data_IF_444664827592
#
_entry.id   IF_444664827592
#
_cell.length_a   1.000
_cell.length_b   1.000
_cell.length_c   1.000
_cell.angle_alpha   90.00
_cell.angle_beta   90.00
_cell.angle_gamma   90.00
#
_symmetry.space_group_name_H-M   'P 1'
#
loop_
_entity.id
_entity.type
_entity.pdbx_description
1 polymer ?
#
# COMPACT_ATOMS: atom_id res chain seq x y z
N UNK A 1 15.67 15.77 4.40
CA UNK A 1 14.53 16.06 4.51
C UNK A 1 14.04 14.87 4.16
N UNK A 2 14.07 14.21 2.74
CA UNK A 2 13.66 12.89 1.53
C UNK A 2 13.54 12.44 2.30
N UNK A 3 14.94 11.68 3.04
CA UNK A 3 14.93 10.16 4.11
C UNK A 3 14.50 10.13 5.05
N UNK A 4 13.85 11.70 5.73
CA UNK A 4 13.24 11.32 7.13
C UNK A 4 11.64 11.30 6.78
N UNK A 5 10.93 11.73 5.85
CA UNK A 5 10.15 11.63 5.34
C UNK A 5 9.51 10.59 4.75
N UNK A 6 10.44 9.48 3.83
CA UNK A 6 10.59 7.97 3.73
C UNK A 6 10.57 6.88 4.76
N UNK A 7 11.11 7.71 5.99
CA UNK A 7 11.18 6.60 7.21
C UNK A 7 9.60 6.85 7.76
N UNK A 8 9.03 8.09 7.82
CA UNK A 8 7.69 8.23 8.61
C UNK A 8 6.76 7.72 7.69
N UNK A 9 6.56 7.77 6.68
CA UNK A 9 5.99 7.02 5.49
C UNK A 9 5.60 5.84 5.38
N UNK A 10 6.85 4.95 5.72
CA UNK A 10 6.72 3.33 5.54
C UNK A 10 6.65 3.05 7.64
N UNK A 11 6.81 3.58 8.26
CA UNK A 11 6.30 3.57 9.78
C UNK A 11 4.92 3.85 9.53
N UNK A 12 3.97 4.47 9.34
CA UNK A 12 2.69 5.39 8.95
C UNK A 12 2.17 3.99 8.72
N UNK A 13 2.48 3.39 7.24
CA UNK A 13 1.72 2.31 6.49
C UNK A 13 1.94 0.77 7.11
N UNK A 14 3.03 0.95 7.67
CA UNK A 14 3.18 -0.44 8.76
C UNK A 14 2.18 -0.61 10.05
N UNK A 15 2.08 0.73 10.76
CA UNK A 15 1.10 0.83 11.80
C UNK A 15 -0.19 0.88 11.66
N UNK A 16 -0.53 1.27 10.11
CA UNK A 16 -1.89 0.99 9.82
C UNK A 16 -2.13 -0.71 9.54
N UNK A 17 -1.11 -1.48 8.62
CA UNK A 17 -1.21 -2.75 8.64
C UNK A 17 -1.52 -3.22 9.62
N UNK A 18 -0.93 -3.09 10.70
CA UNK A 18 -1.24 -3.83 12.11
C UNK A 18 -2.15 -3.14 13.12
N UNK A 19 -2.60 -2.24 12.36
CA UNK A 19 -4.04 -1.87 13.13
C UNK A 19 -5.20 -2.06 12.76
N UNK A 20 -5.04 -2.82 11.06
CA UNK A 20 -6.20 -3.87 10.33
C UNK A 20 -6.03 -4.74 11.07
N UNK A 21 -5.10 -5.83 11.63
CA UNK A 21 -5.23 -6.79 12.56
C UNK A 21 -6.13 -7.09 13.07
N UNK A 22 -5.21 -5.80 14.34
CA UNK A 22 -5.67 -5.56 15.74
C UNK A 22 -7.71 -5.43 15.93
N UNK A 23 -8.07 -4.68 14.28
CA UNK A 23 -9.29 -4.31 14.45
C UNK A 23 -9.91 -5.75 13.77
N UNK A 24 -9.33 -6.82 13.53
CA UNK A 24 -9.85 -8.09 12.91
C UNK A 24 -10.00 -8.93 14.43
N UNK A 25 -8.85 -8.54 15.46
CA UNK A 25 -9.11 -9.62 16.51
C UNK A 25 -10.46 -8.84 17.84
N UNK A 26 -10.41 -7.23 17.57
CA UNK A 26 -11.21 -6.33 18.29
C UNK A 26 -12.66 -7.07 18.14
N UNK A 27 -12.92 -7.20 16.48
CA UNK A 27 -14.02 -7.69 15.80
C UNK A 27 -14.47 -9.06 16.06
N UNK A 28 -13.58 -9.55 16.34
CA UNK A 28 -13.84 -10.93 16.50
C UNK A 28 -14.30 -11.69 18.46
N UNK A 29 -13.62 -10.78 19.08
CA UNK A 29 -13.79 -10.60 20.10
C UNK A 29 -15.45 -9.93 20.65
N UNK A 30 -15.46 -8.84 19.95
CA UNK A 30 -17.07 -8.30 20.21
C UNK A 30 -17.83 -9.10 19.25
N UNK A 31 -17.77 -10.09 18.53
CA UNK A 31 -18.47 -11.59 17.90
C UNK A 31 -18.82 -12.41 18.78
N UNK A 32 -17.52 -12.77 20.07
CA UNK A 32 -17.91 -13.26 20.78
C UNK A 32 -18.53 -13.16 22.01
N UNK A 33 -19.11 -11.51 22.08
CA UNK A 33 -19.97 -11.07 23.16
C UNK A 33 -19.41 -9.87 24.41
N UNK A 34 -17.74 -9.75 23.55
CA UNK A 34 -17.17 -8.74 24.53
C UNK A 34 -17.89 -7.31 24.56
N UNK A 35 -17.81 -6.48 25.31
CA UNK A 35 -18.14 -5.14 25.18
C UNK A 35 -16.83 -4.95 23.89
N UNK A 36 -16.94 -3.15 23.17
CA UNK A 36 -15.65 -2.94 22.63
C UNK A 36 -14.85 -2.52 23.61
N UNK A 37 -14.79 -2.20 24.77
CA UNK A 37 -13.51 -1.34 25.23
C UNK A 37 -12.80 -3.02 25.87
N UNK A 38 -13.82 -4.05 26.46
CA UNK A 38 -13.06 -5.18 26.78
C UNK A 38 -12.76 -5.93 25.61
N UNK A 39 -13.04 -5.61 24.24
CA UNK A 39 -12.49 -6.51 23.52
C UNK A 39 -10.94 -6.37 22.85
N UNK A 40 -11.10 -4.90 22.75
CA UNK A 40 -9.36 -4.01 22.61
C UNK A 40 -8.23 -4.41 24.26
N UNK A 41 -9.07 -4.52 25.27
CA UNK A 41 -8.53 -5.34 26.44
C UNK A 41 -7.80 -6.52 26.35
N UNK A 42 -9.11 -7.33 25.80
CA UNK A 42 -8.44 -8.53 25.94
C UNK A 42 -7.65 -8.99 24.34
N UNK A 43 -7.39 -8.08 23.59
CA UNK A 43 -6.58 -7.98 21.59
C UNK A 43 -5.01 -8.00 22.77
N UNK A 44 -5.07 -6.40 23.42
CA UNK A 44 -3.53 -6.27 24.10
C UNK A 44 -3.40 -7.44 24.78
N UNK A 45 -4.25 -8.53 25.61
CA UNK A 45 -3.53 -9.53 26.37
C UNK A 45 -3.00 -10.15 25.43
N UNK A 46 -3.55 -10.72 24.43
CA UNK A 46 -3.52 -12.09 23.92
C UNK A 46 -2.73 -12.19 22.28
N UNK A 47 -2.23 -10.58 22.20
CA UNK A 47 -2.04 -10.69 20.75
C UNK A 47 -0.67 -9.04 20.74
N UNK A 48 -0.59 -8.34 21.99
CA UNK A 48 0.38 -7.65 21.83
C UNK A 48 1.68 -7.59 21.16
N UNK A 49 2.07 -8.57 21.79
CA UNK A 49 3.70 -9.28 20.77
C UNK A 49 3.43 -9.59 19.62
N UNK A 50 2.89 -9.95 18.98
CA UNK A 50 2.54 -9.61 17.70
C UNK A 50 2.53 -8.39 16.72
N UNK A 51 2.45 -7.70 17.65
CA UNK A 51 2.26 -5.99 16.95
C UNK A 51 3.24 -5.20 17.18
N UNK A 52 4.29 -4.94 17.14
CA UNK A 52 5.29 -4.13 17.82
C UNK A 52 5.15 -2.93 17.71
N UNK A 53 4.52 -1.93 16.98
CA UNK A 53 4.75 -1.30 16.81
C UNK A 53 2.78 -0.27 16.97
N UNK A 54 2.02 -1.40 17.28
CA UNK A 54 0.81 -0.98 18.06
C UNK A 54 0.89 -1.43 19.95
N UNK A 55 1.70 -2.05 19.96
CA UNK A 55 2.22 -2.57 21.61
C UNK A 55 1.82 -1.54 22.10
N UNK A 56 2.98 -0.51 22.07
CA UNK A 56 2.71 0.90 22.89
C UNK A 56 1.85 1.42 22.75
N UNK A 57 1.17 1.44 22.13
CA UNK A 57 -0.36 2.13 21.78
C UNK A 57 -1.54 1.59 21.82
N UNK A 58 -1.83 0.48 22.01
CA UNK A 58 -2.43 -0.62 22.75
C UNK A 58 -2.51 -0.43 24.41
N UNK A 59 -1.22 -0.60 25.15
CA UNK A 59 -0.65 -0.47 26.19
C UNK A 59 -1.69 0.98 26.46
N UNK A 60 -1.45 2.33 26.07
CA UNK A 60 -2.14 3.53 26.56
C UNK A 60 -3.50 2.90 26.05
N UNK A 61 -3.81 2.82 25.43
CA UNK A 61 -5.53 2.43 25.18
C UNK A 61 -6.08 1.70 26.72
N UNK A 62 -5.57 0.57 26.64
CA UNK A 62 -5.94 -0.15 27.68
C UNK A 62 -5.56 0.50 29.42
N UNK A 63 -4.86 0.99 29.22
CA UNK A 63 -4.65 1.93 30.31
C UNK A 63 -5.54 2.98 30.53
N UNK A 64 -5.85 3.54 29.49
CA UNK A 64 -6.72 4.50 29.49
C UNK A 64 -8.82 4.18 30.10
N UNK A 65 -8.69 3.13 29.40
CA UNK A 65 -9.97 2.21 29.13
C UNK A 65 -9.72 2.43 30.78
N UNK A 66 -8.75 1.54 31.96
CA UNK A 66 -8.39 0.80 33.28
C UNK A 66 -9.23 2.52 33.84
N UNK A 67 -8.70 3.58 33.54
CA UNK A 67 -8.50 4.60 34.18
C UNK A 67 -10.25 5.53 33.93
N UNK A 68 -10.90 4.52 33.20
CA UNK A 68 -12.40 5.06 32.87
C UNK A 68 -12.21 6.10 31.36
N UNK A 69 -11.50 6.11 30.94
CA UNK A 69 -11.76 7.35 29.62
C UNK A 69 -12.54 6.33 28.58
N UNK A 70 -13.03 7.57 28.23
CA UNK A 70 -14.11 7.28 26.88
C UNK A 70 -13.12 6.91 25.34
N UNK A 71 -13.53 5.76 25.04
CA UNK A 71 -12.70 5.26 24.23
C UNK A 71 -12.42 5.88 22.89
N UNK A 72 -13.81 6.65 22.31
CA UNK A 72 -13.71 7.78 20.88
C UNK A 72 -12.50 8.39 21.33
N UNK A 73 -11.87 8.96 22.58
CA UNK A 73 -10.88 10.47 23.12
C UNK A 73 -9.76 9.36 22.70
N UNK A 74 -9.45 7.83 23.21
CA UNK A 74 -8.05 7.47 23.19
C UNK A 74 -8.24 7.39 21.67
N UNK A 75 -9.01 6.79 20.78
CA UNK A 75 -8.70 6.89 19.80
C UNK A 75 -8.31 7.70 18.79
N UNK A 76 -9.10 8.66 18.98
CA UNK A 76 -9.12 10.01 18.46
C UNK A 76 -7.45 10.50 18.94
N UNK A 77 -6.95 10.24 20.08
CA UNK A 77 -5.31 10.46 20.10
C UNK A 77 -4.63 9.90 19.70
N UNK A 78 -4.96 8.47 19.36
CA UNK A 78 -3.78 7.77 18.35
C UNK A 78 -4.29 7.97 17.57
N UNK A 79 -4.81 8.17 16.87
CA UNK A 79 -5.48 8.74 15.19
C UNK A 79 -3.95 10.34 15.24
N UNK A 80 -4.28 10.94 16.33
CA UNK A 80 -3.57 12.00 16.28
C UNK A 80 -1.97 12.12 16.12
N UNK A 81 -1.17 11.04 17.33
CA UNK A 81 -0.01 10.38 17.15
C UNK A 81 0.39 9.57 15.93
N UNK A 82 -0.77 8.53 15.70
CA UNK A 82 -0.24 7.86 14.56
C UNK A 82 -0.07 8.29 13.08
N UNK A 83 -0.80 9.26 12.49
CA UNK A 83 -1.10 9.98 11.49
C UNK A 83 -2.11 8.73 10.45
N UNK A 84 -2.65 8.31 11.15
CA UNK A 84 -3.13 7.08 10.82
C UNK A 84 -5.08 7.44 10.14
N UNK A 85 -5.79 7.70 9.18
CA UNK A 85 -6.93 8.53 9.12
C UNK A 85 -8.47 7.34 9.58
N UNK A 86 -7.83 6.30 9.11
CA UNK A 86 -8.38 5.23 9.84
C UNK A 86 -9.06 4.63 10.75
N UNK A 87 -8.00 4.94 11.76
CA UNK A 87 -8.20 5.48 13.59
C UNK A 87 -9.37 6.55 13.64
N UNK A 88 -9.02 7.51 12.79
CA UNK A 88 -9.61 9.06 13.11
C UNK A 88 -11.09 8.32 12.73
N UNK A 89 -11.39 7.96 11.83
CA UNK A 89 -12.91 7.58 10.97
C UNK A 89 -13.37 6.53 11.85
N UNK A 90 -12.48 5.59 12.57
CA UNK A 90 -13.44 4.81 14.06
C UNK A 90 -13.22 5.67 15.01
N UNK A 91 -12.69 6.60 15.32
CA UNK A 91 -13.25 7.40 16.63
C UNK A 91 -14.47 8.02 16.08
N UNK A 92 -14.57 8.93 14.88
CA UNK A 92 -15.76 9.15 14.97
C UNK A 92 -16.96 8.55 14.80
N UNK A 93 -16.99 7.60 14.17
CA UNK A 93 -18.20 6.63 14.03
C UNK A 93 -18.47 6.27 15.24
N UNK A 94 -17.73 5.26 16.10
CA UNK A 94 -18.05 4.87 17.52
C UNK A 94 -18.26 6.10 18.30
N UNK A 95 -17.97 7.67 18.32
CA UNK A 95 -18.58 8.60 19.11
C UNK A 95 -19.98 9.11 18.11
N UNK A 96 -20.27 8.94 16.88
CA UNK A 96 -21.54 9.60 16.24
C UNK A 96 -22.92 8.25 17.29
N UNK A 97 -22.12 6.55 16.64
CA UNK A 97 -22.87 5.60 17.39
C UNK A 97 -23.60 6.08 19.12
N UNK A 98 -22.63 5.96 19.54
CA UNK A 98 -22.48 6.40 21.27
C UNK A 98 -24.03 7.05 21.34
N UNK A 99 -23.70 8.61 20.44
CA UNK A 99 -24.87 9.70 20.63
C UNK A 99 -26.55 9.50 19.75
N UNK A 100 -26.15 8.57 18.94
CA UNK A 100 -27.02 8.27 18.30
C UNK A 100 -27.97 7.11 18.44
N UNK A 101 -27.44 6.23 19.18
CA UNK A 101 -28.01 5.14 19.63
C UNK A 101 -27.77 3.90 18.20
N UNK A 102 -26.47 3.84 18.00
CA UNK A 102 -25.95 2.69 16.86
C UNK A 102 -25.40 1.63 17.29
N UNK A 103 -25.46 0.43 16.60
CA UNK A 103 -25.27 -0.50 16.69
C UNK A 103 -23.66 -0.73 16.65
N UNK A 104 -22.66 -0.50 17.10
CA UNK A 104 -21.28 -0.31 17.41
C UNK A 104 -20.78 -1.87 16.45
N UNK A 105 -21.17 -3.02 17.48
CA UNK A 105 -20.90 -4.60 16.74
C UNK A 105 -20.67 -4.48 15.35
N UNK A 106 -22.22 -3.59 14.68
CA UNK A 106 -22.27 -4.06 13.40
C UNK A 106 -21.20 -3.15 12.78
N UNK A 107 -21.06 -1.82 13.15
CA UNK A 107 -20.50 -0.61 12.59
C UNK A 107 -18.55 -0.95 12.34
N UNK A 108 -18.14 -1.88 13.42
CA UNK A 108 -16.69 -2.55 13.74
C UNK A 108 -16.50 -3.11 12.71
N UNK A 109 -17.38 -4.49 12.66
CA UNK A 109 -17.71 -5.51 11.52
C UNK A 109 -17.67 -4.97 9.99
N UNK A 110 -18.47 -4.00 9.59
CA UNK A 110 -18.26 -3.22 8.48
C UNK A 110 -17.02 -2.86 8.42
N UNK A 111 -16.78 -1.92 9.27
CA UNK A 111 -15.16 -0.95 8.67
C UNK A 111 -13.76 -1.97 8.75
N UNK A 112 -14.09 -2.94 9.72
CA UNK A 112 -12.93 -4.31 9.21
C UNK A 112 -13.21 -4.91 7.56
N UNK A 113 -14.20 -5.30 7.71
CA UNK A 113 -14.83 -6.01 6.00
C UNK A 113 -14.25 -4.68 5.30
N UNK A 114 -14.96 -3.43 4.96
CA UNK A 114 -14.12 -2.36 4.52
C UNK A 114 -12.32 -2.33 4.32
N UNK A 115 -11.89 -2.82 5.25
CA UNK A 115 -10.40 -2.20 5.56
C UNK A 115 -9.45 -3.46 4.83
N UNK A 116 -10.08 -4.96 4.77
CA UNK A 116 -9.91 -6.18 3.94
C UNK A 116 -10.03 -5.99 2.70
N UNK A 117 -10.94 -5.66 2.19
CA UNK A 117 -11.67 -5.44 0.86
C UNK A 117 -10.72 -4.33 0.29
N UNK A 118 -10.49 -3.39 0.83
CA UNK A 118 -9.33 -2.30 0.21
C UNK A 118 -7.65 -2.81 0.21
N UNK A 119 -7.67 -3.85 0.93
CA UNK A 119 -6.05 -4.25 1.32
C UNK A 119 -6.26 -5.32 -0.34
N UNK A 120 -6.72 -6.21 -0.43
CA UNK A 120 -7.24 -7.04 -1.19
C UNK A 120 -6.86 -6.20 -2.80
N UNK A 121 -7.66 -5.11 -3.10
CA UNK A 121 -7.67 -4.09 -4.20
C UNK A 121 -6.12 -3.67 -4.37
N UNK A 122 -5.41 -3.46 -3.45
CA UNK A 122 -4.20 -2.97 -3.24
C UNK A 122 -3.20 -3.74 -3.54
N UNK A 123 -3.37 -5.36 -3.38
CA UNK A 123 -2.55 -6.39 -3.89
C UNK A 123 -2.83 -6.69 -5.12
N UNK A 124 -4.25 -7.01 -5.75
CA UNK A 124 -4.64 -6.64 -7.07
C UNK A 124 -4.05 -5.93 -7.87
N UNK A 125 -4.19 -4.22 -7.66
CA UNK A 125 -3.34 -3.34 -8.24
C UNK A 125 -1.83 -4.19 -8.59
N UNK A 126 -0.95 -4.14 -7.15
CA UNK A 126 0.54 -4.48 -7.31
C UNK A 126 0.41 -5.51 -8.38
N UNK A 127 -0.07 -6.46 -8.12
CA UNK A 127 -0.22 -7.49 -9.56
C UNK A 127 -0.01 -7.97 -10.57
N UNK A 128 -1.47 -6.51 -10.88
CA UNK A 128 -1.77 -6.35 -12.52
C UNK A 128 -0.29 -5.23 -12.55
N UNK A 129 0.02 -4.13 -11.92
CA UNK A 129 1.24 -2.95 -11.88
C UNK A 129 3.07 -4.22 -12.54
N UNK A 130 3.01 -5.05 -11.59
CA UNK A 130 4.15 -5.94 -11.84
C UNK A 130 3.68 -6.60 -12.80
N UNK A 131 2.80 -7.26 -13.49
CA UNK A 131 2.89 -7.76 -15.16
C UNK A 131 2.67 -6.89 -16.23
N UNK A 132 2.30 -5.97 -15.84
CA UNK A 132 2.54 -4.72 -16.96
C UNK A 132 3.95 -4.14 -16.96
N UNK A 133 4.81 -4.04 -15.67
CA UNK A 133 6.32 -3.53 -15.66
C UNK A 133 7.25 -4.90 -16.60
N UNK A 134 6.64 -6.24 -16.52
CA UNK A 134 7.17 -7.42 -17.34
C UNK A 134 7.02 -7.32 -18.86
N UNK A 135 5.69 -6.85 -19.08
CA UNK A 135 5.45 -6.87 -20.58
C UNK A 135 6.28 -5.63 -21.21
N UNK A 136 6.41 -4.37 -20.48
CA UNK A 136 6.60 -3.44 -20.89
C UNK A 136 8.27 -3.51 -20.87
N UNK A 137 8.97 -4.11 -20.01
CA UNK A 137 10.53 -4.63 -20.32
C UNK A 137 9.91 -5.42 -21.69
N UNK A 138 9.91 -6.62 -21.77
CA UNK A 138 10.10 -7.76 -23.01
C UNK A 138 10.03 -6.84 -24.22
N UNK A 139 8.89 -5.87 -24.02
CA UNK A 139 8.53 -5.24 -25.31
C UNK A 139 9.92 -4.65 -25.62
N UNK A 140 10.85 -3.90 -24.83
CA UNK A 140 12.07 -3.14 -24.63
C UNK A 140 13.11 -3.54 -25.73
N UNK A 141 12.94 -5.22 -25.17
CA UNK A 141 14.14 -6.13 -25.66
C UNK A 141 14.05 -6.72 -26.86
N UNK A 142 12.73 -6.34 -27.28
CA UNK A 142 11.89 -7.33 -28.87
C UNK A 142 13.34 -6.62 -30.09
N UNK A 143 13.06 -5.42 -29.76
CA UNK A 143 13.63 -4.32 -31.25
C UNK A 143 15.27 -4.62 -31.42
N UNK A 144 15.74 -5.04 -29.82
CA UNK A 144 17.53 -6.08 -29.74
C UNK A 144 17.55 -7.07 -30.66
N UNK A 145 16.54 -7.93 -30.09
CA UNK A 145 16.14 -9.48 -30.36
C UNK A 145 16.48 -9.42 -32.00
N UNK A 146 15.68 -8.63 -32.77
CA UNK A 146 15.23 -8.33 -33.93
C UNK A 146 16.51 -7.83 -35.14
N UNK A 147 17.36 -6.96 -34.00
CA UNK A 147 18.69 -6.19 -34.73
C UNK A 147 19.22 -7.48 -34.66
N UNK A 148 20.17 -8.19 -33.79
CA UNK A 148 20.60 -9.22 -33.13
C UNK A 148 20.52 -10.20 -34.33
N UNK A 149 19.29 -10.75 -34.58
CA UNK A 149 18.66 -11.66 -35.64
C UNK A 149 18.88 -11.63 -36.68
N UNK A 150 18.48 -10.07 -37.13
CA UNK A 150 18.69 -9.90 -38.82
C UNK A 150 21.09 -9.68 -38.51
N UNK A 151 21.77 -9.24 -38.19
CA UNK A 151 23.19 -8.97 -38.25
C UNK A 151 23.34 -10.51 -38.03
N UNK A 152 23.06 -11.47 -37.69
CA UNK A 152 23.27 -13.30 -37.64
C UNK A 152 22.93 -13.32 -38.98
N UNK A 153 21.99 -13.24 -39.25
CA UNK A 153 21.22 -14.15 -40.69
C UNK A 153 21.75 -13.43 -42.17
N UNK A 154 21.58 -12.20 -42.37
CA UNK A 154 22.16 -11.35 -43.36
C UNK A 154 23.01 -10.12 -43.27
N UNK A 155 24.19 -10.43 -43.07
CA UNK A 155 25.42 -9.54 -42.10
C UNK A 155 24.98 -8.56 -43.84
N UNK A 156 25.23 -8.70 -45.02
CA UNK A 156 25.28 -7.83 -46.34
C UNK A 156 24.54 -6.87 -46.21
N UNK A 157 23.05 -7.10 -45.55
CA UNK A 157 22.12 -5.93 -45.32
C UNK A 157 22.30 -5.19 -44.14
N UNK A 158 23.31 -5.54 -43.42
CA UNK A 158 23.41 -4.87 -42.25
C UNK A 158 24.86 -3.22 -42.45
N UNK A 159 25.58 -4.07 -43.30
CA UNK A 159 26.85 -3.32 -43.90
C UNK A 159 26.04 -1.84 -44.57
N UNK A 160 24.87 -2.18 -45.16
CA UNK A 160 24.51 -0.87 -45.92
C UNK A 160 23.78 -0.03 -44.86
N UNK A 161 23.70 -0.10 -43.95
CA UNK A 161 22.94 0.71 -42.48
C UNK A 161 24.30 1.08 -41.80
N UNK A 162 25.14 0.63 -41.97
CA UNK A 162 26.39 1.53 -41.55
C UNK A 162 27.02 1.72 -42.05
N UNK A 163 27.10 1.40 -43.20
CA UNK A 163 28.46 2.05 -44.27
C UNK A 163 27.67 3.57 -44.79
N UNK A 164 26.54 3.83 -45.13
CA UNK A 164 25.79 4.82 -45.81
C UNK A 164 25.36 5.76 -44.97
N UNK A 165 25.65 7.30 -44.93
CA UNK A 165 25.11 8.32 -44.09
C UNK A 165 23.89 8.47 -43.64
N UNK A 166 22.89 8.13 -44.85
CA UNK A 166 21.64 8.07 -44.45
C UNK A 166 21.31 6.81 -43.58
N UNK A 167 21.84 5.77 -43.92
CA UNK A 167 21.51 4.49 -42.87
C UNK A 167 21.82 4.62 -41.24
N UNK A 168 23.28 5.61 -41.04
CA UNK A 168 23.38 6.54 -39.67
C UNK A 168 22.61 7.09 -39.01
N UNK A 169 21.79 7.84 -39.55
CA UNK A 169 20.78 8.98 -39.53
C UNK A 169 19.45 7.96 -39.14
N UNK A 170 19.13 7.58 -40.06
CA UNK A 170 17.87 6.51 -39.36
C UNK A 170 18.24 5.88 -38.24
N UNK A 171 19.42 4.86 -38.54
CA UNK A 171 19.48 4.38 -37.05
C UNK A 171 19.50 4.98 -35.99
N UNK A 172 20.22 6.42 -35.35
CA UNK A 172 20.46 7.29 -34.51
C UNK A 172 19.02 7.87 -34.57
N UNK A 173 17.57 7.86 -35.21
CA UNK A 173 16.79 8.32 -34.47
C UNK A 173 15.66 7.14 -34.15
N UNK A 174 15.69 5.91 -34.94
CA UNK A 174 15.72 4.96 -34.21
C UNK A 174 15.70 4.84 -32.50
N UNK A 175 17.05 4.91 -32.51
CA UNK A 175 17.69 4.50 -30.95
C UNK A 175 17.25 5.86 -30.07
N UNK A 176 17.22 7.05 -30.28
CA UNK A 176 16.44 8.35 -29.75
C UNK A 176 15.09 7.64 -29.75
N UNK A 177 13.75 6.85 -30.10
CA UNK A 177 12.49 7.51 -30.03
C UNK A 177 12.47 5.78 -29.36
N UNK A 178 13.69 4.82 -29.50
CA UNK A 178 13.33 4.16 -28.57
C UNK A 178 13.40 4.08 -26.88
N UNK A 179 14.87 5.23 -27.00
CA UNK A 179 15.03 5.71 -25.57
C UNK A 179 13.91 7.23 -25.45
N UNK A 180 13.43 7.75 -25.44
CA UNK A 180 12.12 8.24 -25.88
C UNK A 180 10.92 7.15 -25.05
N UNK A 181 10.73 6.76 -25.44
CA UNK A 181 9.84 5.43 -25.42
C UNK A 181 9.84 4.92 -23.85
N UNK A 182 11.12 4.42 -23.87
CA UNK A 182 11.51 3.98 -22.63
C UNK A 182 11.12 4.83 -21.36
N UNK A 183 11.77 6.14 -21.21
CA UNK A 183 11.72 6.94 -20.55
C UNK A 183 10.69 7.86 -20.62
N UNK A 184 9.55 7.51 -21.31
CA UNK A 184 7.73 8.09 -20.93
C UNK A 184 7.41 6.70 -20.05
N UNK A 185 7.76 5.35 -20.78
CA UNK A 185 7.01 4.38 -19.90
C UNK A 185 7.73 4.24 -18.45
N UNK A 186 9.05 4.56 -17.88
CA UNK A 186 9.49 4.48 -16.32
C UNK A 186 8.85 5.86 -16.12
N UNK A 187 8.60 6.98 -16.35
CA UNK A 187 7.66 8.20 -16.18
C UNK A 187 5.96 7.87 -15.85
N UNK A 188 5.98 7.13 -16.17
CA UNK A 188 3.93 7.00 -16.15
C UNK A 188 3.72 6.23 -15.21
N UNK A 189 5.20 5.28 -15.13
CA UNK A 189 5.37 4.05 -13.97
C UNK A 189 5.52 4.56 -12.55
N UNK A 190 6.58 5.57 -12.83
CA UNK A 190 6.67 6.11 -11.32
C UNK A 190 5.18 7.26 -10.75
N UNK A 191 4.41 7.72 -12.09
CA UNK A 191 3.03 8.82 -10.79
C UNK A 191 2.23 7.57 -10.45
N UNK A 192 2.26 6.73 -10.83
CA UNK A 192 1.10 5.96 -10.22
C UNK A 192 1.02 5.18 -8.82
N UNK A 193 2.46 5.38 -8.24
CA UNK A 193 3.26 4.97 -7.07
C UNK A 193 3.36 5.84 -6.19
#
# INVERSE_FOLDING_TARGET
>A
KRLRQGCLQKQTRQLKTEFREVMTLVSGSISAGYSLENAFVQTYRTSAEEFPLMEAELQILTNGIACHKRIEQLLMALADRSGVDEIRELAAMIEAAKRYGGNIPYLIRRMVRQMQESELVELEIQTVLAAKKLEGRIMLFVPFGIVLFLRMTNASYMQVLYTTATGRLWMGVSLAGIGLCAWWIEKIIRIEV
#
